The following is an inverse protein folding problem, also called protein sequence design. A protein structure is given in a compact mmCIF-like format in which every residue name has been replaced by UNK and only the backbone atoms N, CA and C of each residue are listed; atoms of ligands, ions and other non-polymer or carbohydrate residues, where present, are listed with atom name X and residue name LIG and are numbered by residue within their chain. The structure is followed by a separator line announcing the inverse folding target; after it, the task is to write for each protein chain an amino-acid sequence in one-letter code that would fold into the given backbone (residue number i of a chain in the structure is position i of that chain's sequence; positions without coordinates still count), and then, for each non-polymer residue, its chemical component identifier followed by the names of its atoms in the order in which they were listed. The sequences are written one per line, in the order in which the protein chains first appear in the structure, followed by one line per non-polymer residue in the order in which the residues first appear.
data_IF_497296494432
#
_entry.id   IF_497296494432
#
_cell.length_a   1.000
_cell.length_b   1.000
_cell.length_c   1.000
_cell.angle_alpha   90.00
_cell.angle_beta   90.00
_cell.angle_gamma   90.00
#
_symmetry.space_group_name_H-M   'P 1'
#
loop_
_entity.id
_entity.type
_entity.pdbx_description
1 polymer ?
#
# COMPACT_ATOMS: atom_id res chain seq x y z
N UNK A 1 -3.19 6.53 18.72
CA UNK A 1 -2.08 5.20 19.05
C UNK A 1 -1.27 5.55 17.73
N UNK A 2 -0.20 5.12 18.06
CA UNK A 2 0.97 5.22 17.09
C UNK A 2 1.27 3.65 16.62
N UNK A 3 0.84 3.55 15.16
CA UNK A 3 0.68 2.91 14.42
C UNK A 3 2.12 1.62 14.78
N UNK A 4 2.09 0.62 14.77
CA UNK A 4 3.23 -0.31 15.05
C UNK A 4 4.42 0.05 13.87
N UNK A 5 5.40 -0.67 14.28
CA UNK A 5 6.35 -0.34 13.01
C UNK A 5 6.30 -0.89 11.75
N UNK A 6 5.40 -2.39 12.12
CA UNK A 6 5.02 -3.62 10.83
C UNK A 6 4.19 -2.25 9.88
N UNK A 7 2.83 -1.81 10.70
CA UNK A 7 1.92 -1.00 10.39
C UNK A 7 2.16 0.31 8.81
N UNK A 8 3.58 0.86 10.06
CA UNK A 8 4.14 2.23 8.97
C UNK A 8 5.11 1.69 8.09
N UNK A 9 5.74 0.63 7.80
CA UNK A 9 6.09 0.22 6.34
C UNK A 9 5.32 -0.92 5.55
N UNK A 10 4.11 -1.47 5.98
CA UNK A 10 3.20 -1.19 5.21
C UNK A 10 2.56 0.15 4.34
N UNK A 11 2.35 1.12 5.19
CA UNK A 11 1.90 2.48 4.82
C UNK A 11 2.69 2.80 3.74
N UNK A 12 3.63 3.14 3.89
CA UNK A 12 4.77 3.29 3.12
C UNK A 12 4.96 2.50 1.87
N UNK A 13 4.95 1.13 1.53
CA UNK A 13 4.32 0.27 0.85
C UNK A 13 3.53 0.85 -0.14
N UNK A 14 1.77 0.88 0.34
CA UNK A 14 0.91 1.33 0.47
C UNK A 14 0.88 2.67 -0.43
N UNK A 15 1.27 3.49 -0.08
CA UNK A 15 1.24 4.97 -0.75
C UNK A 15 1.85 4.82 -1.90
N UNK A 16 3.40 4.15 -2.02
CA UNK A 16 4.45 3.83 -3.36
C UNK A 16 3.26 3.65 -4.14
N UNK A 17 2.68 2.25 -4.17
CA UNK A 17 1.34 1.50 -4.63
C UNK A 17 0.56 2.77 -5.23
N UNK A 18 0.06 3.38 -4.52
CA UNK A 18 -1.07 4.45 -4.69
C UNK A 18 -0.18 5.57 -5.47
N UNK A 19 1.38 5.45 -5.97
CA UNK A 19 1.97 6.91 -6.70
C UNK A 19 2.38 6.09 -7.99
N UNK A 20 2.69 5.00 -8.09
CA UNK A 20 2.77 4.38 -9.58
C UNK A 20 1.43 4.40 -10.19
N UNK A 21 0.69 4.09 -9.96
CA UNK A 21 -0.76 4.52 -10.55
C UNK A 21 -0.79 5.98 -11.44
N UNK A 22 -0.38 6.81 -10.58
CA UNK A 22 -0.03 8.11 -11.08
C UNK A 22 1.13 8.06 -12.25
N UNK A 23 2.03 6.79 -12.57
CA UNK A 23 2.79 7.29 -13.42
C UNK A 23 4.26 7.50 -12.71
N UNK A 24 4.57 7.65 -11.23
CA UNK A 24 5.73 8.22 -10.80
C UNK A 24 6.54 7.00 -10.68
N UNK A 25 7.53 7.06 -10.58
CA UNK A 25 8.66 5.69 -10.52
C UNK A 25 8.99 5.79 -9.01
N UNK A 26 8.14 4.42 -8.32
CA UNK A 26 8.39 4.32 -6.83
C UNK A 26 8.95 3.42 -7.03
N UNK A 27 10.34 2.59 -6.13
CA UNK A 27 10.77 1.38 -5.91
C UNK A 27 10.08 0.71 -4.44
N UNK A 28 8.89 -0.70 -4.98
CA UNK A 28 8.20 -1.16 -4.25
C UNK A 28 8.95 -2.30 -3.93
N UNK A 29 9.33 -2.58 -2.76
CA UNK A 29 9.74 -3.56 -2.10
C UNK A 29 8.77 -4.41 -2.30
N UNK A 30 9.24 -5.67 -2.90
CA UNK A 30 8.30 -6.64 -3.72
C UNK A 30 7.79 -7.51 -2.53
N UNK A 31 8.25 -7.85 -1.73
CA UNK A 31 7.87 -8.74 -0.15
C UNK A 31 7.21 -8.02 0.50
N UNK A 32 7.40 -6.71 0.68
CA UNK A 32 5.98 -6.08 1.36
C UNK A 32 4.75 -5.82 0.88
N UNK A 33 5.22 -5.73 -0.85
CA UNK A 33 3.63 -5.77 -1.73
C UNK A 33 2.82 -6.92 -1.26
N UNK A 34 3.75 -8.00 -1.58
CA UNK A 34 3.10 -9.27 -1.11
C UNK A 34 2.39 -9.70 0.39
N UNK A 35 2.59 -9.28 1.25
CA UNK A 35 2.64 -9.19 2.79
C UNK A 35 0.84 -8.18 2.56
N UNK A 36 0.68 -7.28 1.63
CA UNK A 36 0.49 -6.22 1.46
C UNK A 36 -1.08 -7.09 1.05
N UNK A 37 -0.88 -7.50 -0.26
CA UNK A 37 -1.54 -8.65 -1.26
C UNK A 37 -2.04 -9.50 -0.27
N UNK A 38 -1.62 -10.72 0.92
CA UNK A 38 -1.68 -11.52 1.76
C UNK A 38 -2.64 -10.73 2.98
N UNK A 39 -2.34 -9.60 3.31
CA UNK A 39 -3.08 -8.70 3.81
C UNK A 39 -4.67 -8.42 3.46
N UNK A 40 -4.60 -8.83 2.08
CA UNK A 40 -6.32 -8.53 1.51
C UNK A 40 -5.97 -6.01 1.14
N UNK A 41 -4.86 -5.41 1.64
CA UNK A 41 -4.71 -4.38 1.16
C UNK A 41 -4.33 -3.74 -0.42
N UNK A 42 -4.26 -4.74 -0.97
CA UNK A 42 -3.48 -4.73 -2.32
C UNK A 42 -3.30 -5.99 -2.93
N UNK A 43 -3.85 -5.98 -4.15
CA UNK A 43 -4.09 -7.01 -5.51
C UNK A 43 -3.31 -6.79 -6.62
N UNK A 44 -2.70 -8.00 -7.14
CA UNK A 44 -2.46 -8.00 -8.36
C UNK A 44 -3.07 -8.27 -9.42
N UNK A 45 -3.65 -7.58 -10.82
CA UNK A 45 -4.84 -8.51 -11.35
C UNK A 45 -3.70 -9.23 -12.38
N UNK A 46 -4.50 -10.14 -12.58
CA UNK A 46 -4.10 -11.42 -13.57
C UNK A 46 -3.74 -10.52 -14.83
N UNK A 47 -2.41 -10.95 -15.68
CA UNK A 47 -1.33 -10.34 -16.55
C UNK A 47 -0.99 -8.93 -16.37
N UNK A 48 -0.76 -8.30 -14.90
CA UNK A 48 -0.46 -6.90 -14.95
C UNK A 48 0.64 -7.60 -13.89
N UNK A 49 1.59 -6.51 -14.59
CA UNK A 49 3.03 -6.39 -13.47
C UNK A 49 2.95 -5.52 -12.13
N UNK A 50 2.02 -4.87 -11.95
CA UNK A 50 1.88 -4.04 -11.31
C UNK A 50 0.34 -4.15 -9.72
N UNK A 51 1.28 -3.75 -8.87
CA UNK A 51 0.19 -3.80 -7.41
C UNK A 51 -0.89 -2.66 -7.73
N UNK A 52 -2.21 -3.04 -7.04
CA UNK A 52 -3.26 -1.90 -7.20
C UNK A 52 -3.16 -2.00 -5.77
N UNK A 53 -4.14 -0.73 -5.19
CA UNK A 53 -4.68 -0.61 -4.20
C UNK A 53 -6.16 -1.21 -3.95
N UNK A 54 -6.25 -1.75 -3.06
CA UNK A 54 -8.38 -2.55 -2.59
C UNK A 54 -8.97 -1.26 -2.08
N UNK A 55 -9.87 -1.54 -1.69
CA UNK A 55 -10.97 -0.95 -1.05
C UNK A 55 -9.86 -0.51 0.41
N UNK A 56 -9.67 -1.74 0.93
CA UNK A 56 -9.49 -1.58 2.57
C UNK A 56 -8.03 -1.27 2.19
N UNK A 57 -7.21 -1.38 1.30
CA UNK A 57 -6.25 -0.56 1.60
C UNK A 57 -5.71 1.24 1.24
N UNK A 58 -7.09 1.54 0.51
CA UNK A 58 -7.44 2.92 0.07
C UNK A 58 -8.01 3.43 1.56
N UNK A 59 -8.72 2.89 2.17
CA UNK A 59 -9.43 3.03 3.36
C UNK A 59 -8.34 3.06 4.83
N UNK A 60 -7.24 2.26 4.95
CA UNK A 60 -6.10 2.27 5.61
C UNK A 60 -5.02 3.85 5.53
N UNK A 61 -5.06 3.62 3.95
CA UNK A 61 -3.88 5.10 3.69
C UNK A 61 -4.82 6.48 4.19
N UNK A 62 -6.09 6.43 3.94
CA UNK A 62 -7.03 7.51 4.14
C UNK A 62 -6.96 7.62 6.00
N UNK A 63 -7.50 6.79 6.66
CA UNK A 63 -7.28 7.06 7.87
C UNK A 63 -6.20 7.53 8.74
N UNK A 64 -4.70 6.53 7.66
CA UNK A 64 -3.36 6.90 8.06
C UNK A 64 -3.13 8.08 8.60
N UNK A 65 -3.67 9.18 7.03
CA UNK A 65 -3.42 10.62 6.84
C UNK A 65 -3.92 11.50 7.72
N UNK A 66 -5.57 10.77 8.34
CA UNK A 66 -6.44 11.79 9.17
C UNK A 66 -5.19 11.48 10.31
N UNK A 67 -4.90 10.54 10.60
CA UNK A 67 -3.77 10.35 12.18
C UNK A 67 -2.63 11.33 12.17
N UNK A 68 -2.05 11.79 10.91
CA UNK A 68 -1.13 12.72 10.85
C UNK A 68 -1.76 14.24 10.82
N UNK A 69 -2.98 14.71 11.13
CA UNK A 69 -2.97 15.83 11.32
C UNK A 69 -3.13 16.40 12.96
#
# INVERSE_FOLDING_TARGET
MRPSAPEQRHLATLRAIAHLKRGTHCEIDPQHARECCEAGWATVAPGDNQFHLTEAGRELLAKASELEK
#
